data_IF_474726495941
#
_entry.id   IF_474726495941
#
_cell.length_a   1.000
_cell.length_b   1.000
_cell.length_c   1.000
_cell.angle_alpha   90.00
_cell.angle_beta   90.00
_cell.angle_gamma   90.00
#
_symmetry.space_group_name_H-M   'P 1'
#
loop_
_entity.id
_entity.type
_entity.pdbx_description
1 polymer ?
#
# COMPACT_ATOMS: atom_id res chain seq x y z
N UNK A 1 39.13 -31.81 12.10
CA UNK A 1 39.16 -30.42 11.13
C UNK A 1 37.84 -30.19 9.97
N UNK A 2 36.90 -31.28 10.61
CA UNK A 2 35.35 -31.01 9.58
C UNK A 2 34.50 -30.03 10.50
N UNK A 3 34.51 -29.97 11.86
CA UNK A 3 33.76 -29.35 12.24
C UNK A 3 33.99 -27.29 11.95
N UNK A 4 35.23 -27.33 12.11
CA UNK A 4 35.55 -25.95 12.00
C UNK A 4 35.30 -25.33 10.44
N UNK A 5 35.28 -26.28 9.28
CA UNK A 5 34.42 -25.96 7.92
C UNK A 5 33.21 -25.81 7.93
N UNK A 6 32.28 -26.72 8.76
CA UNK A 6 31.29 -26.27 8.40
C UNK A 6 30.50 -25.11 9.20
N UNK A 7 31.11 -24.64 10.03
CA UNK A 7 31.20 -23.40 11.11
C UNK A 7 31.29 -22.25 10.16
N UNK A 8 32.63 -22.20 9.39
CA UNK A 8 32.76 -21.20 8.09
C UNK A 8 32.07 -20.89 7.38
N UNK A 9 31.58 -22.00 6.79
CA UNK A 9 30.58 -22.30 5.92
C UNK A 9 29.32 -21.64 6.30
N UNK A 10 28.41 -21.95 7.49
CA UNK A 10 27.13 -21.63 7.98
C UNK A 10 27.51 -19.88 8.78
N UNK A 11 28.79 -19.58 8.71
CA UNK A 11 28.93 -18.06 9.34
C UNK A 11 28.91 -17.63 8.31
N UNK A 12 29.53 -17.61 6.85
CA UNK A 12 29.33 -17.00 5.92
C UNK A 12 27.87 -16.81 5.30
N UNK A 13 27.67 -18.00 5.14
CA UNK A 13 26.48 -17.92 4.70
C UNK A 13 24.88 -17.10 5.65
N UNK A 14 25.05 -16.69 7.01
CA UNK A 14 24.89 -16.24 7.58
C UNK A 14 25.06 -14.82 7.14
N UNK A 15 26.68 -14.24 6.88
CA UNK A 15 26.54 -12.39 6.69
C UNK A 15 26.01 -12.34 5.02
N UNK A 16 25.95 -13.51 4.44
CA UNK A 16 25.78 -13.19 2.71
C UNK A 16 24.26 -13.47 2.66
N UNK A 17 23.73 -13.90 3.38
CA UNK A 17 22.41 -13.68 3.66
C UNK A 17 21.88 -12.16 4.23
N UNK A 18 22.43 -12.20 5.74
CA UNK A 18 22.17 -10.85 5.80
C UNK A 18 22.20 -9.54 4.96
N UNK A 19 23.61 -9.54 4.69
CA UNK A 19 23.71 -8.78 3.29
C UNK A 19 22.59 -8.57 2.27
N UNK A 20 22.56 -9.74 1.60
CA UNK A 20 21.27 -9.50 0.95
C UNK A 20 19.96 -9.43 1.35
N UNK A 21 19.64 -9.49 2.68
CA UNK A 21 18.48 -8.98 3.27
C UNK A 21 18.47 -7.25 3.23
N UNK A 22 19.77 -7.05 3.77
CA UNK A 22 19.97 -5.17 4.35
C UNK A 22 19.72 -4.64 3.09
N UNK A 23 20.76 -5.03 1.76
CA UNK A 23 20.11 -4.68 0.43
C UNK A 23 19.03 -4.85 -0.15
N UNK A 24 18.56 -5.59 -0.32
CA UNK A 24 16.67 -5.52 -0.37
C UNK A 24 16.08 -4.45 0.58
N UNK A 25 15.92 -4.89 1.91
CA UNK A 25 15.39 -3.71 2.70
C UNK A 25 15.68 -2.43 2.82
N UNK A 26 16.97 -2.04 2.27
CA UNK A 26 17.13 -0.51 2.38
C UNK A 26 16.24 0.43 1.42
N UNK A 27 16.38 -0.05 -0.05
CA UNK A 27 15.45 0.62 -0.92
C UNK A 27 14.09 0.26 -0.31
N UNK A 28 13.26 -0.47 0.16
CA UNK A 28 12.14 -0.70 0.95
C UNK A 28 11.38 0.50 2.06
N UNK A 29 13.08 0.12 2.58
CA UNK A 29 12.69 1.29 3.99
C UNK A 29 12.20 2.68 3.27
N UNK A 30 13.61 3.19 2.35
CA UNK A 30 13.59 4.60 2.01
C UNK A 30 12.46 4.88 1.07
N UNK A 31 12.02 4.06 0.16
CA UNK A 31 10.41 4.18 -0.45
C UNK A 31 9.70 4.11 0.83
N UNK A 32 9.06 3.77 1.45
CA UNK A 32 8.12 3.68 2.27
C UNK A 32 8.54 4.66 3.31
N UNK A 33 9.31 5.13 3.19
CA UNK A 33 9.47 6.53 4.43
C UNK A 33 9.13 7.95 3.50
N UNK A 34 9.64 7.83 1.96
CA UNK A 34 9.11 8.91 1.05
C UNK A 34 7.70 8.96 0.72
N UNK A 35 6.95 7.55 0.43
CA UNK A 35 5.42 7.47 0.18
C UNK A 35 4.72 8.65 2.15
N UNK A 36 5.62 8.01 2.94
CA UNK A 36 4.60 8.63 4.49
C UNK A 36 4.83 10.20 4.16
N UNK A 37 6.35 10.60 3.94
CA UNK A 37 6.87 11.85 3.62
C UNK A 37 5.98 13.10 3.13
N UNK A 38 5.45 11.98 1.23
CA UNK A 38 4.47 12.86 0.55
C UNK A 38 3.25 13.14 1.16
N UNK A 39 2.86 11.90 1.90
CA UNK A 39 1.43 12.37 2.51
C UNK A 39 1.35 13.14 3.60
N UNK A 40 2.36 13.28 4.11
CA UNK A 40 2.71 14.33 5.13
C UNK A 40 2.17 16.01 4.51
N UNK A 41 2.91 15.95 3.34
CA UNK A 41 3.39 17.17 3.15
C UNK A 41 2.13 17.72 2.19
N UNK A 42 1.05 16.45 1.07
CA UNK A 42 -0.08 16.81 0.77
C UNK A 42 -1.05 17.11 2.28
N UNK A 43 -1.16 16.40 3.28
CA UNK A 43 -1.83 16.89 4.62
C UNK A 43 -1.73 17.96 5.05
N UNK A 44 0.01 18.66 4.69
CA UNK A 44 0.23 19.92 5.29
C UNK A 44 -0.19 21.32 4.47
N UNK A 45 0.09 20.60 3.10
CA UNK A 45 -0.65 21.48 1.73
C UNK A 45 -2.00 21.98 1.90
N UNK A 46 -2.72 20.97 2.53
CA UNK A 46 -4.46 20.99 2.68
C UNK A 46 -4.61 21.75 3.49
N UNK A 47 -3.75 21.39 4.78
CA UNK A 47 -3.86 21.87 6.25
C UNK A 47 -3.66 23.96 5.89
N UNK A 48 -2.92 23.99 5.02
CA UNK A 48 -2.67 25.88 4.77
C UNK A 48 -3.95 26.80 4.16
N UNK A 49 -5.14 26.09 4.08
CA UNK A 49 -6.19 26.60 3.74
C UNK A 49 -7.43 26.92 5.17
N UNK A 50 -6.70 26.51 6.02
CA UNK A 50 -7.13 27.02 7.64
C UNK A 50 -7.65 25.56 8.70
N UNK A 51 -7.67 26.09 9.86
CA UNK A 51 -8.09 25.22 11.14
C UNK A 51 -9.23 24.00 10.22
N UNK A 52 -10.27 24.65 9.81
CA UNK A 52 -11.78 23.65 8.86
C UNK A 52 -10.48 22.64 7.97
N UNK A 53 -10.14 22.85 7.60
CA UNK A 53 -9.07 22.18 6.31
C UNK A 53 -8.56 20.99 7.45
N UNK A 54 -7.96 21.00 8.19
CA UNK A 54 -7.18 20.26 8.80
C UNK A 54 -8.21 18.97 9.31
N UNK A 55 -9.16 20.01 9.87
CA UNK A 55 -10.47 18.77 10.58
C UNK A 55 -10.50 17.90 9.49
N UNK A 56 -11.48 18.31 8.63
CA UNK A 56 -11.54 17.79 7.12
C UNK A 56 -10.64 16.74 7.00
N UNK A 57 -9.99 16.72 6.63
CA UNK A 57 -8.45 15.85 6.09
C UNK A 57 -8.58 15.10 7.79
N UNK A 58 -8.47 14.74 8.44
CA UNK A 58 -8.18 14.29 9.38
C UNK A 58 -9.82 13.39 9.54
N UNK A 59 -10.92 13.73 9.61
CA UNK A 59 -12.03 13.17 9.87
C UNK A 59 -12.40 12.09 8.30
N UNK A 60 -11.43 12.33 7.08
CA UNK A 60 -11.25 11.60 5.54
C UNK A 60 -10.14 10.38 6.05
N UNK A 61 -9.02 10.51 6.82
CA UNK A 61 -7.82 9.63 6.61
C UNK A 61 -8.64 8.27 7.18
N UNK A 62 -9.12 8.15 8.56
CA UNK A 62 -9.87 6.78 9.26
C UNK A 62 -10.36 6.17 8.10
N UNK A 63 -11.71 6.68 7.41
CA UNK A 63 -12.53 5.83 6.73
C UNK A 63 -11.51 5.29 4.91
N UNK A 64 -10.76 6.75 4.85
CA UNK A 64 -9.30 6.03 3.55
C UNK A 64 -8.51 4.60 4.11
N UNK A 65 -8.08 4.55 5.43
CA UNK A 65 -7.41 3.67 5.78
C UNK A 65 -8.59 2.39 5.42
N UNK A 66 -9.39 2.58 6.34
CA UNK A 66 -10.55 1.44 6.01
C UNK A 66 -10.68 0.68 4.91
N UNK A 67 -11.32 1.92 3.65
CA UNK A 67 -10.85 1.33 2.68
C UNK A 67 -10.20 0.52 2.22
N UNK A 68 -8.52 0.81 2.37
CA UNK A 68 -7.56 1.00 1.77
C UNK A 68 -7.00 -0.66 2.53
N UNK A 69 -8.26 -1.20 3.32
CA UNK A 69 -7.35 -2.25 4.25
C UNK A 69 -7.61 -3.69 3.80
N UNK A 70 -8.47 -4.16 2.49
CA UNK A 70 -8.81 -4.61 2.06
C UNK A 70 -7.63 -5.08 0.45
N UNK A 71 -7.32 -3.73 0.31
CA UNK A 71 -5.99 -3.64 -0.89
C UNK A 71 -4.67 -3.81 -0.10
N UNK A 72 -4.57 -3.67 1.32
CA UNK A 72 -3.13 -4.28 2.33
C UNK A 72 -3.39 -5.56 2.03
N UNK A 73 -4.21 -6.29 2.24
CA UNK A 73 -4.86 -7.85 2.59
C UNK A 73 -4.12 -8.09 0.87
N UNK A 74 -4.74 -7.80 -0.16
CA UNK A 74 -4.31 -8.14 -1.39
C UNK A 74 -2.81 -7.93 -1.93
N UNK A 75 -2.08 -7.13 -1.21
CA UNK A 75 -1.14 -6.24 -1.61
C UNK A 75 0.04 -7.48 -1.14
N UNK A 76 -0.08 -8.10 0.15
CA UNK A 76 0.57 -8.81 0.98
C UNK A 76 -0.24 -10.45 0.24
N UNK A 77 -1.11 -10.65 0.11
CA UNK A 77 -1.13 -11.91 -0.86
C UNK A 77 -0.57 -11.91 -2.02
N UNK A 78 -0.35 -10.69 -2.96
CA UNK A 78 0.31 -11.03 -4.34
C UNK A 78 1.95 -11.33 -3.88
N UNK A 79 2.18 -9.94 -2.99
CA UNK A 79 4.02 -9.97 -2.32
C UNK A 79 4.05 -11.76 -2.43
N UNK A 80 3.57 -12.55 -1.64
CA UNK A 80 3.74 -13.72 -1.26
C UNK A 80 3.37 -14.90 -2.35
N UNK A 81 2.61 -15.00 -3.58
CA UNK A 81 2.23 -15.71 -4.34
C UNK A 81 3.20 -15.45 -5.26
N UNK A 82 3.66 -14.28 -5.69
CA UNK A 82 4.93 -13.97 -6.81
C UNK A 82 5.98 -14.75 -5.79
N UNK A 83 6.08 -14.24 -4.68
CA UNK A 83 7.94 -14.50 -4.07
C UNK A 83 7.90 -16.25 -4.14
N UNK A 84 6.78 -17.46 -3.90
CA UNK A 84 6.52 -18.48 -3.94
C UNK A 84 6.80 -19.30 -5.31
N UNK A 85 6.34 -18.53 -6.03
CA UNK A 85 6.39 -18.76 -7.90
C UNK A 85 7.88 -18.46 -8.55
N UNK A 86 8.30 -17.81 -8.08
CA UNK A 86 9.75 -17.40 -7.96
C UNK A 86 10.65 -18.14 -7.59
N UNK A 87 10.44 -18.42 -6.29
CA UNK A 87 11.62 -19.53 -5.74
C UNK A 87 11.35 -21.12 -6.56
N UNK A 88 9.88 -21.31 -7.27
CA UNK A 88 9.95 -22.64 -7.81
C UNK A 88 10.31 -22.45 -9.38
N UNK A 89 10.87 -21.60 -9.60
CA UNK A 89 11.90 -21.04 -10.99
C UNK A 89 10.30 -20.53 -12.34
N UNK A 90 9.37 -20.73 -11.51
CA UNK A 90 8.89 -20.76 -12.90
C UNK A 90 8.30 -18.81 -12.62
N UNK A 91 8.80 -18.07 -13.86
CA UNK A 91 9.03 -16.93 -13.95
C UNK A 91 7.65 -16.70 -15.06
N UNK A 92 7.32 -17.22 -16.07
CA UNK A 92 6.07 -17.15 -16.55
C UNK A 92 4.84 -17.38 -15.72
N UNK A 93 4.99 -18.02 -14.98
CA UNK A 93 3.43 -18.30 -13.92
C UNK A 93 3.22 -17.36 -12.80
N UNK A 94 4.84 -16.29 -12.61
CA UNK A 94 4.54 -15.58 -11.67
C UNK A 94 4.00 -14.23 -12.36
N UNK A 95 4.39 -14.28 -13.96
CA UNK A 95 3.80 -13.09 -14.63
C UNK A 95 2.01 -12.91 -14.53
N UNK A 96 1.83 -14.56 -15.44
CA UNK A 96 0.47 -14.66 -15.43
C UNK A 96 -0.60 -14.08 -14.03
N UNK A 97 0.61 -14.65 -12.49
CA UNK A 97 -0.34 -14.11 -11.60
C UNK A 97 -0.26 -12.60 -11.10
N UNK A 98 0.41 -11.74 -11.60
CA UNK A 98 0.41 -10.86 -11.59
C UNK A 98 -0.39 -10.12 -12.32
N UNK A 99 -0.39 -10.23 -13.62
CA UNK A 99 -1.77 -10.05 -14.52
C UNK A 99 -3.56 -10.07 -13.82
N UNK A 100 -3.49 -11.12 -13.62
CA UNK A 100 -4.44 -12.10 -13.01
C UNK A 100 -4.66 -10.77 -11.36
N UNK A 101 -4.22 -10.55 -10.66
CA UNK A 101 -4.26 -10.02 -9.55
C UNK A 101 -4.02 -8.27 -10.03
N UNK A 102 -3.80 -7.56 -10.83
CA UNK A 102 -3.63 -6.51 -11.26
C UNK A 102 -5.55 -6.32 -11.61
N UNK A 103 -5.84 -7.46 -12.73
CA UNK A 103 -7.22 -7.54 -13.07
C UNK A 103 -8.30 -7.31 -11.83
N UNK A 104 -8.04 -8.27 -10.79
CA UNK A 104 -8.96 -8.37 -10.21
C UNK A 104 -8.49 -6.88 -9.01
N UNK A 105 -7.36 -6.85 -8.74
CA UNK A 105 -7.38 -5.05 -8.28
C UNK A 105 -8.21 -4.07 -8.78
N UNK A 106 -8.19 -3.79 -10.22
CA UNK A 106 -8.91 -3.11 -10.87
C UNK A 106 -10.50 -3.26 -10.81
N UNK A 107 -10.98 -4.05 -10.95
CA UNK A 107 -12.41 -4.49 -10.76
C UNK A 107 -12.60 -4.52 -9.10
N UNK A 108 -11.92 -4.73 -8.14
CA UNK A 108 -12.02 -4.31 -6.85
C UNK A 108 -12.09 -2.91 -6.76
N UNK A 109 -11.42 -2.34 -7.05
CA UNK A 109 -10.91 -1.03 -6.94
C UNK A 109 -11.99 -0.22 -7.55
N UNK A 110 -12.51 -0.43 -8.66
CA UNK A 110 -13.88 0.66 -8.97
C UNK A 110 -15.23 -0.02 -8.61
N UNK A 111 -14.97 -1.14 -8.19
CA UNK A 111 -16.42 -1.45 -6.90
C UNK A 111 -16.19 -0.64 -6.03
N UNK A 112 -15.40 -0.90 -5.00
CA UNK A 112 -15.10 -0.07 -3.94
C UNK A 112 -15.24 1.41 -4.02
N UNK A 113 -14.15 2.09 -5.41
CA UNK A 113 -14.64 3.80 -5.25
C UNK A 113 -16.25 4.23 -5.56
N UNK A 114 -16.78 3.46 -6.13
CA UNK A 114 -18.19 3.81 -6.47
C UNK A 114 -18.84 3.90 -5.15
N UNK A 115 -18.62 2.73 -4.67
CA UNK A 115 -19.24 2.02 -2.99
C UNK A 115 -19.09 3.64 -2.00
N UNK A 116 -17.72 4.00 -2.16
CA UNK A 116 -17.27 5.05 -1.14
C UNK A 116 -17.63 6.25 -1.96
N UNK A 117 -17.99 6.36 -2.59
CA UNK A 117 -18.29 7.77 -3.41
C UNK A 117 -19.79 8.01 -3.14
N UNK A 118 -20.41 6.84 -3.62
CA UNK A 118 -22.14 6.66 -2.79
C UNK A 118 -22.09 6.76 -1.53
N UNK A 119 -21.58 6.71 -0.56
CA UNK A 119 -21.88 6.51 0.94
C UNK A 119 -20.57 7.39 1.38
N UNK A 120 -20.32 8.16 0.74
CA UNK A 120 -19.35 9.40 1.42
C UNK A 120 -19.75 9.93 2.77
N UNK A 121 -21.07 10.65 2.38
CA UNK A 121 -21.74 11.77 2.81
C UNK A 121 -22.21 10.78 4.60
N UNK A 122 -22.64 9.77 4.76
CA UNK A 122 -22.90 8.31 5.32
C UNK A 122 -21.42 8.26 6.75
N UNK A 123 -20.42 7.89 5.43
CA UNK A 123 -19.47 7.92 6.56
C UNK A 123 -18.72 8.70 7.22
N UNK A 124 -18.76 10.43 6.17
CA UNK A 124 -17.93 11.20 6.82
C UNK A 124 -19.12 11.54 8.12
N UNK A 125 -20.41 11.95 7.78
CA UNK A 125 -21.41 11.92 9.30
C UNK A 125 -20.69 10.84 10.47
N UNK A 126 -20.56 9.50 10.14
CA UNK A 126 -20.16 8.82 11.21
C UNK A 126 -19.13 9.17 12.00
N UNK A 127 -18.07 10.06 10.94
CA UNK A 127 -17.06 10.18 11.54
C UNK A 127 -16.37 11.70 12.50
N UNK A 128 -18.12 12.00 12.92
CA UNK A 128 -18.42 12.91 13.46
C UNK A 128 -18.03 14.84 13.22
N UNK A 129 -18.22 14.69 11.61
CA UNK A 129 -18.52 16.29 11.14
C UNK A 129 -19.40 17.05 11.39
N UNK A 130 -19.05 18.43 11.62
CA UNK A 130 -19.43 19.54 11.66
C UNK A 130 -20.66 19.91 11.08
N UNK A 131 -21.95 20.33 10.63
CA UNK A 131 -22.23 20.99 9.68
C UNK A 131 -21.39 22.06 8.95
N UNK A 132 -20.46 22.89 9.33
CA UNK A 132 -19.64 23.15 8.37
C UNK A 132 -18.91 22.63 8.02
N UNK A 133 -18.14 21.87 8.35
CA UNK A 133 -17.26 20.81 8.06
C UNK A 133 -17.82 19.46 7.30
N UNK A 134 -18.54 19.42 7.36
CA UNK A 134 -20.06 17.62 6.50
C UNK A 134 -19.01 18.36 4.63
N UNK A 135 -19.89 19.18 4.10
CA UNK A 135 -19.70 19.23 2.64
C UNK A 135 -18.48 19.44 2.42
N UNK A 136 -17.13 20.30 2.68
CA UNK A 136 -15.61 19.97 1.76
C UNK A 136 -15.04 18.51 2.58
N UNK A 137 -15.57 18.29 3.59
CA UNK A 137 -15.08 16.63 3.81
C UNK A 137 -15.34 15.60 2.73
N UNK A 138 -16.93 15.81 2.16
CA UNK A 138 -17.60 15.27 1.58
C UNK A 138 -16.97 14.78 -0.09
N UNK A 139 -16.81 16.65 -0.57
CA UNK A 139 -16.20 16.91 -2.00
C UNK A 139 -14.83 15.63 -1.94
N UNK A 140 -13.75 16.41 -0.52
CA UNK A 140 -12.77 16.13 -0.42
C UNK A 140 -12.56 14.27 -0.51
N UNK A 141 -13.62 13.39 0.44
CA UNK A 141 -13.30 11.92 0.29
C UNK A 141 -13.83 12.02 -1.19
N UNK A 142 -14.77 12.31 -1.77
CA UNK A 142 -15.29 11.84 -3.05
C UNK A 142 -14.21 11.53 -4.07
N UNK A 143 -13.39 12.66 -4.10
CA UNK A 143 -12.31 12.89 -4.80
C UNK A 143 -11.43 11.88 -4.94
N UNK A 144 -10.93 11.76 -3.33
CA UNK A 144 -9.78 10.92 -3.12
C UNK A 144 -9.99 9.39 -3.55
N UNK A 145 -11.20 8.65 -3.10
CA UNK A 145 -11.89 7.58 -3.10
C UNK A 145 -12.35 7.81 -4.85
N UNK A 146 -12.71 8.51 -5.70
CA UNK A 146 -12.79 8.05 -7.18
C UNK A 146 -11.04 8.06 -7.82
N UNK A 147 -10.48 9.24 -6.87
CA UNK A 147 -8.69 8.56 -7.43
C UNK A 147 -8.15 7.43 -6.70
N UNK A 148 -8.55 6.49 -6.10
CA UNK A 148 -8.04 5.45 -5.50
C UNK A 148 -7.29 4.26 -5.95
N UNK A 149 -8.25 3.76 -7.25
CA UNK A 149 -7.72 3.15 -8.46
C UNK A 149 -6.20 3.03 -8.75
N UNK A 150 -5.82 4.14 -9.38
CA UNK A 150 -4.20 4.48 -9.45
C UNK A 150 -3.23 4.17 -8.15
N UNK A 151 -4.05 4.70 -7.11
CA UNK A 151 -3.34 4.18 -5.69
C UNK A 151 -3.20 2.28 -5.25
N UNK A 152 -4.53 1.63 -5.60
CA UNK A 152 -4.14 0.49 -5.81
C UNK A 152 -3.27 -0.23 -6.36
N UNK A 153 -3.36 0.06 -7.89
CA UNK A 153 -2.66 -0.53 -9.38
C UNK A 153 -0.73 -0.53 -8.68
N UNK A 154 -0.94 0.59 -8.08
CA UNK A 154 0.44 0.94 -7.95
C UNK A 154 1.43 0.33 -6.61
N UNK A 155 0.47 0.11 -5.63
CA UNK A 155 0.05 -0.98 -4.87
C UNK A 155 0.64 -2.12 -4.98
N UNK A 156 0.08 -3.08 -5.61
CA UNK A 156 0.15 -4.03 -6.45
C UNK A 156 1.19 -4.10 -7.47
N UNK A 157 1.49 -3.37 -8.00
CA UNK A 157 2.72 -3.25 -8.58
C UNK A 157 3.94 -3.50 -7.87
N UNK A 158 3.77 -2.56 -6.65
CA UNK A 158 4.94 -2.83 -5.44
C UNK A 158 5.23 -3.55 -5.11
N UNK A 159 4.20 -4.18 -4.82
CA UNK A 159 4.08 -6.02 -3.65
C UNK A 159 4.92 -6.65 -4.48
N UNK A 160 3.93 -7.09 -6.15
CA UNK A 160 4.85 -8.01 -6.98
C UNK A 160 6.13 -7.57 -6.83
N UNK A 161 6.78 -6.53 -6.92
CA UNK A 161 8.19 -6.19 -7.24
C UNK A 161 8.67 -6.78 -5.79
N UNK A 162 8.48 -6.20 -4.61
CA UNK A 162 9.24 -6.58 -3.51
C UNK A 162 8.83 -8.13 -3.16
N UNK A 163 7.95 -8.98 -3.40
CA UNK A 163 7.99 -10.23 -3.69
C UNK A 163 8.53 -10.71 -4.70
N UNK A 164 9.06 -10.47 -5.55
CA UNK A 164 10.11 -10.86 -6.73
C UNK A 164 11.35 -10.64 -6.24
N UNK A 165 12.23 -9.87 -5.35
CA UNK A 165 13.12 -9.64 -4.70
C UNK A 165 13.59 -8.35 -5.38
N UNK A 166 12.66 -7.47 -6.12
CA UNK A 166 13.33 -5.92 -6.38
C UNK A 166 12.75 -5.23 -5.62
#
# INVERSE_FOLDING_TARGET
>A
MNLLKKQLVKRNYHKETLKITIDMAWPAIVESFFVAFAGLIDSLMVSSLGSYAVAAVGLTTQPKLLGLALFFALNVAISALVARRRGEKKQDSANEILLTAIFFIVIAAIISSIAFVFFASAIIGLCGSTADTHNDAVVYFRIIMGGMIFNCIQMGINAAQRGAGN
#
